data_IF_181513148354
#
_entry.id   IF_181513148354
#
_cell.length_a   1.000
_cell.length_b   1.000
_cell.length_c   1.000
_cell.angle_alpha   90.00
_cell.angle_beta   90.00
_cell.angle_gamma   90.00
#
_symmetry.space_group_name_H-M   'P 1'
#
loop_
_entity.id
_entity.type
_entity.pdbx_description
1 polymer ?
#
# COMPACT_ATOMS: atom_id res chain seq x y z
N UNK A 1 14.75 11.03 -10.62
CA UNK A 1 15.61 10.37 -9.56
C UNK A 1 16.51 8.72 -10.39
N UNK A 2 15.78 8.21 -10.54
CA UNK A 2 16.41 7.08 -10.92
C UNK A 2 17.61 7.15 -12.39
N UNK A 3 17.21 8.04 -13.28
CA UNK A 3 18.27 8.34 -14.49
C UNK A 3 19.97 8.57 -13.68
N UNK A 4 19.54 9.01 -12.46
CA UNK A 4 21.19 9.86 -12.00
C UNK A 4 21.48 8.57 -11.47
N UNK A 5 20.83 7.59 -10.99
CA UNK A 5 21.16 6.72 -9.91
C UNK A 5 21.41 5.29 -11.17
N UNK A 6 21.79 5.05 -12.00
CA UNK A 6 21.49 4.34 -12.86
C UNK A 6 23.01 2.93 -12.05
N UNK A 7 24.15 3.61 -11.95
CA UNK A 7 25.21 3.22 -11.64
C UNK A 7 25.08 2.20 -10.35
N UNK A 8 24.31 3.06 -9.55
CA UNK A 8 24.12 2.52 -7.92
C UNK A 8 23.01 0.85 -8.21
N UNK A 9 22.02 1.02 -9.21
CA UNK A 9 21.14 0.05 -9.25
C UNK A 9 21.92 -0.96 -9.67
N UNK A 10 22.87 -1.13 -10.91
CA UNK A 10 23.95 -2.28 -11.74
C UNK A 10 24.41 -2.80 -10.38
N UNK A 11 24.70 -2.01 -9.58
CA UNK A 11 25.98 -2.56 -8.41
C UNK A 11 25.03 -3.09 -6.98
N UNK A 12 23.69 -2.74 -7.36
CA UNK A 12 23.13 -3.51 -5.74
C UNK A 12 22.80 -4.63 -6.09
N UNK A 13 22.72 -5.80 -5.08
CA UNK A 13 22.43 -6.86 -4.97
C UNK A 13 20.35 -7.29 -5.78
N UNK A 14 20.23 -7.70 -6.47
CA UNK A 14 19.44 -8.73 -7.40
C UNK A 14 17.69 -8.60 -6.38
N UNK A 15 18.02 -8.44 -5.31
CA UNK A 15 16.82 -8.20 -4.34
C UNK A 15 16.41 -7.14 -4.26
N UNK A 16 17.28 -6.08 -4.19
CA UNK A 16 16.99 -4.14 -4.03
C UNK A 16 16.66 -3.72 -5.38
N UNK A 17 16.95 -4.58 -6.49
CA UNK A 17 16.17 -4.39 -7.72
C UNK A 17 15.06 -5.11 -8.06
N UNK A 18 14.88 -6.43 -7.37
CA UNK A 18 13.33 -7.07 -7.85
C UNK A 18 12.13 -6.22 -7.27
N UNK A 19 12.74 -5.63 -5.45
CA UNK A 19 11.55 -4.92 -4.77
C UNK A 19 11.52 -3.07 -5.57
N UNK A 20 11.77 -2.60 -6.10
CA UNK A 20 11.32 -1.51 -7.21
C UNK A 20 10.16 -1.62 -8.56
N UNK A 21 10.90 -3.16 -8.66
CA UNK A 21 10.07 -3.21 -10.00
C UNK A 21 8.48 -3.82 -9.46
N UNK A 22 8.33 -3.86 -7.78
CA UNK A 22 7.25 -5.12 -7.82
C UNK A 22 6.53 -3.69 -7.23
N UNK A 23 6.88 -2.82 -6.98
CA UNK A 23 6.65 -1.66 -6.01
C UNK A 23 6.02 -0.04 -7.75
N UNK A 24 6.51 -0.86 -8.44
CA UNK A 24 6.27 -0.29 -9.88
C UNK A 24 4.79 -0.36 -10.40
N UNK A 25 4.09 1.02 -10.75
CA UNK A 25 2.89 1.19 -11.35
C UNK A 25 3.06 -0.08 -13.06
N UNK A 26 1.95 -0.81 -12.76
CA UNK A 26 2.01 -1.74 -13.90
C UNK A 26 2.25 -0.65 -15.21
N UNK A 27 1.84 0.20 -15.80
CA UNK A 27 1.84 1.30 -16.64
C UNK A 27 3.10 2.36 -16.66
N UNK A 28 4.12 1.82 -15.77
CA UNK A 28 5.48 2.66 -15.85
C UNK A 28 6.18 2.45 -17.12
N UNK A 29 7.08 3.42 -17.66
CA UNK A 29 8.40 3.04 -18.30
C UNK A 29 9.19 1.82 -18.17
N UNK A 30 9.71 1.71 -16.68
CA UNK A 30 10.44 0.89 -16.04
C UNK A 30 10.05 -0.63 -16.49
N UNK A 31 8.88 -0.87 -16.42
CA UNK A 31 7.69 -2.35 -16.70
C UNK A 31 7.92 -2.35 -18.47
N UNK A 32 7.69 -1.48 -19.01
CA UNK A 32 8.61 -1.58 -20.64
C UNK A 32 9.77 -1.97 -20.78
N UNK A 33 10.41 -1.38 -20.44
CA UNK A 33 12.13 -1.27 -20.30
C UNK A 33 12.51 -2.82 -19.80
N UNK A 34 12.29 -3.22 -19.05
CA UNK A 34 12.72 -4.87 -18.28
C UNK A 34 11.54 -6.10 -18.58
N UNK A 35 11.18 -5.81 -19.48
CA UNK A 35 10.03 -6.90 -19.43
C UNK A 35 10.77 -8.46 -19.36
N UNK A 36 11.63 -8.23 -20.50
CA UNK A 36 12.91 -9.47 -20.89
C UNK A 36 13.69 -9.63 -19.33
N UNK A 37 13.50 -9.29 -18.46
CA UNK A 37 14.31 -9.42 -17.26
C UNK A 37 13.11 -10.03 -16.20
N UNK A 38 11.92 -10.51 -16.75
CA UNK A 38 10.76 -10.81 -15.50
C UNK A 38 11.03 -11.57 -15.36
N UNK A 39 11.80 -12.48 -14.36
CA UNK A 39 11.81 -13.57 -13.22
C UNK A 39 10.93 -14.63 -13.66
N UNK A 40 11.03 -15.86 -14.29
CA UNK A 40 9.89 -17.24 -14.46
C UNK A 40 9.55 -17.82 -13.08
N UNK A 41 10.42 -17.21 -11.95
CA UNK A 41 9.94 -17.75 -10.21
C UNK A 41 9.37 -17.32 -9.96
N UNK A 42 9.21 -16.03 -10.18
CA UNK A 42 8.37 -15.15 -9.50
C UNK A 42 6.94 -15.01 -9.95
N UNK A 43 5.65 -16.04 -9.75
CA UNK A 43 4.18 -15.86 -10.05
C UNK A 43 4.14 -14.61 -9.06
N UNK A 44 3.98 -13.50 -9.63
CA UNK A 44 2.99 -12.41 -9.13
C UNK A 44 1.74 -12.99 -9.89
N UNK A 45 0.60 -13.70 -9.03
CA UNK A 45 -0.68 -13.98 -8.96
C UNK A 45 -1.63 -12.57 -8.34
N UNK A 46 -2.92 -12.85 -9.21
CA UNK A 46 -3.06 -13.11 -10.53
C UNK A 46 -2.43 -10.97 -10.87
N UNK A 47 -2.06 -10.72 -11.82
CA UNK A 47 -2.21 -10.14 -13.14
C UNK A 47 -3.22 -8.97 -12.34
N UNK A 48 -2.56 -7.79 -11.94
CA UNK A 48 -3.28 -6.57 -10.96
C UNK A 48 -3.72 -5.79 -12.42
N UNK A 49 -4.99 -6.43 -12.15
CA UNK A 49 -5.77 -5.64 -13.57
C UNK A 49 -5.99 -4.07 -13.08
N UNK A 50 -6.33 -3.65 -13.94
CA UNK A 50 -6.88 -2.45 -13.93
C UNK A 50 -8.06 -1.74 -12.79
N UNK A 51 -8.31 -2.37 -11.78
CA UNK A 51 -9.06 -2.04 -10.65
C UNK A 51 -7.77 -2.24 -9.39
N UNK A 52 -6.66 -1.86 -9.71
CA UNK A 52 -5.88 -1.33 -8.30
C UNK A 52 -6.13 -0.19 -8.04
N UNK A 53 -7.01 0.23 -6.89
CA UNK A 53 -6.76 1.59 -6.45
C UNK A 53 -5.74 2.08 -5.79
N UNK A 54 -4.63 2.88 -5.36
CA UNK A 54 -4.36 3.33 -4.22
C UNK A 54 -4.53 3.62 -3.18
N UNK A 55 -6.13 3.76 -2.88
CA UNK A 55 -7.06 3.88 -2.03
C UNK A 55 -8.28 2.91 -2.04
N UNK A 56 -8.11 2.05 -1.71
CA UNK A 56 -9.39 1.35 -1.55
C UNK A 56 -10.81 2.35 -0.46
N UNK A 57 -10.28 2.64 0.36
CA UNK A 57 -11.78 2.84 0.96
C UNK A 57 -11.07 4.35 1.94
N UNK A 58 -11.59 5.48 2.33
CA UNK A 58 -11.41 6.89 3.06
C UNK A 58 -12.28 6.13 4.81
N UNK A 59 -11.85 6.53 5.73
CA UNK A 59 -12.89 6.54 6.77
C UNK A 59 -12.67 7.56 7.01
N UNK A 60 -13.59 8.50 7.64
CA UNK A 60 -13.90 10.02 7.46
C UNK A 60 -15.11 9.87 8.60
N UNK A 61 -14.52 10.94 9.43
CA UNK A 61 -15.37 11.03 10.78
C UNK A 61 -14.30 11.87 11.83
N UNK A 62 -13.45 11.55 11.78
CA UNK A 62 -12.68 12.77 13.27
C UNK A 62 -12.18 13.68 12.70
N UNK A 63 -12.48 14.78 13.62
CA UNK A 63 -12.18 16.29 13.75
C UNK A 63 -10.80 16.71 13.81
N UNK A 64 -9.72 15.79 14.15
CA UNK A 64 -8.61 16.49 14.41
C UNK A 64 -7.52 15.18 13.58
N UNK A 65 -6.26 15.52 13.63
CA UNK A 65 -5.13 14.63 13.35
C UNK A 65 -5.41 12.95 13.63
N UNK A 66 -5.71 11.83 13.02
CA UNK A 66 -4.89 10.61 13.53
C UNK A 66 -3.65 10.71 13.57
N UNK A 67 -3.74 10.17 15.36
CA UNK A 67 -2.42 9.86 15.88
C UNK A 67 -1.84 8.19 15.70
N UNK A 68 -3.08 7.47 15.46
CA UNK A 68 -2.23 6.15 15.66
C UNK A 68 -3.53 4.91 15.53
N UNK A 69 -3.65 3.72 14.61
CA UNK A 69 -4.58 2.75 13.93
C UNK A 69 -3.96 1.17 14.30
N UNK A 70 -4.74 0.78 14.48
CA UNK A 70 -4.68 -0.41 14.93
C UNK A 70 -5.68 -1.41 14.27
N UNK A 71 -5.44 -2.92 14.18
CA UNK A 71 -6.28 -3.89 13.31
C UNK A 71 -6.89 -4.46 14.41
N UNK A 72 -7.76 -5.29 14.03
CA UNK A 72 -7.90 -6.02 15.02
C UNK A 72 -7.44 -7.72 14.42
N UNK A 73 -7.31 -8.58 15.34
CA UNK A 73 -6.24 -10.25 14.52
C UNK A 73 -7.29 -10.67 13.45
N UNK A 74 -8.72 -10.37 13.65
CA UNK A 74 -9.57 -11.08 12.11
C UNK A 74 -9.67 -10.15 11.20
N UNK A 75 -8.94 -8.85 11.65
CA UNK A 75 -8.90 -8.05 10.22
C UNK A 75 -10.37 -7.35 9.72
N UNK A 76 -11.13 -7.73 10.72
CA UNK A 76 -12.41 -7.25 10.65
C UNK A 76 -12.95 -5.94 11.10
N UNK A 77 -12.07 -5.60 11.74
CA UNK A 77 -12.27 -3.93 12.39
C UNK A 77 -10.74 -3.44 12.37
N UNK A 78 -11.12 -1.88 12.44
CA UNK A 78 -9.80 -0.84 12.82
C UNK A 78 -10.21 -0.10 13.52
N UNK A 79 -9.30 -0.24 14.41
CA UNK A 79 -9.54 1.11 15.39
C UNK A 79 -8.56 2.61 15.11
N UNK A 80 -9.07 3.61 15.56
CA UNK A 80 -8.55 4.60 15.13
C UNK A 80 -8.50 5.72 16.46
N UNK A 81 -7.53 6.13 16.41
CA UNK A 81 -7.23 7.11 17.98
C UNK A 81 -6.24 8.83 17.08
N UNK A 82 -7.21 9.85 17.84
CA UNK A 82 -7.33 10.91 17.20
C UNK A 82 -7.06 12.29 18.56
N UNK A 83 -6.44 13.41 17.67
CA UNK A 83 -6.22 14.26 18.66
C UNK A 83 -7.40 15.77 18.97
N UNK A 84 -8.53 14.83 18.21
CA UNK A 84 -10.23 14.83 18.80
C UNK A 84 -10.37 14.33 20.29
N UNK A 85 -9.69 13.85 20.87
CA UNK A 85 -9.50 13.16 22.11
C UNK A 85 -10.75 11.78 21.91
N UNK A 86 -10.96 11.45 20.64
CA UNK A 86 -12.02 10.16 20.09
C UNK A 86 -10.95 8.99 20.05
N UNK A 87 -11.68 7.97 19.85
CA UNK A 87 -10.90 6.74 19.31
C UNK A 87 -12.41 6.25 18.88
N UNK A 88 -12.04 6.23 17.29
CA UNK A 88 -13.30 5.34 16.40
C UNK A 88 -13.05 4.05 16.45
N UNK A 89 -13.99 3.01 16.13
CA UNK A 89 -13.47 1.59 15.58
C UNK A 89 -14.67 1.52 14.58
N UNK A 90 -14.12 0.80 13.10
CA UNK A 90 -14.65 1.07 12.28
C UNK A 90 -14.77 -0.50 11.90
N UNK A 91 -15.71 -1.10 10.88
CA UNK A 91 -15.63 -2.07 9.94
C UNK A 91 -15.22 -1.97 8.50
N UNK A 92 -13.91 -2.71 8.66
CA UNK A 92 -13.02 -2.87 7.72
C UNK A 92 -13.79 -3.38 6.19
N UNK A 93 -15.06 -3.98 6.29
CA UNK A 93 -15.62 -3.77 4.86
C UNK A 93 -16.21 -2.81 4.11
N UNK A 94 -16.71 -2.57 4.93
CA UNK A 94 -18.26 -1.55 5.09
C UNK A 94 -17.57 0.12 4.72
N UNK A 95 -16.43 0.10 6.06
CA UNK A 95 -16.22 1.46 6.84
C UNK A 95 -16.50 2.49 7.40
N UNK A 96 -18.12 1.66 7.71
CA UNK A 96 -19.10 2.22 8.56
C UNK A 96 -18.12 2.85 10.26
N UNK A 97 -18.31 3.54 10.67
CA UNK A 97 -17.81 3.72 12.21
C UNK A 97 -18.86 3.08 12.87
N UNK A 98 -18.72 2.13 13.31
CA UNK A 98 -19.62 1.22 14.65
C UNK A 98 -19.56 1.66 16.11
N UNK A 99 -18.01 2.38 16.13
CA UNK A 99 -18.02 2.86 17.66
C UNK A 99 -17.38 4.87 17.78
N UNK A 100 -17.63 4.99 18.67
CA UNK A 100 -16.76 6.55 19.04
C UNK A 100 -16.46 6.37 20.59
N UNK A 101 -15.57 6.29 21.33
CA UNK A 101 -14.60 6.07 22.49
C UNK A 101 -14.55 7.67 22.94
N UNK A 102 -14.53 8.35 23.76
CA UNK A 102 -14.29 9.62 24.62
C UNK A 102 -13.79 9.45 26.03
#
# INVERSE_FOLDING_TARGET
>A
FIIAHKVAIENSPLQAYASAFLFSPTCSVIRSLFREEEPQWITIGPTIGDGWSACLQTLEGHSGAVMSVAFSHDSTRLASASYDNTVKVWDVHSGACLQTLD
#
